data_IF_579006877348
#
_entry.id   IF_579006877348
#
_cell.length_a   1.000
_cell.length_b   1.000
_cell.length_c   1.000
_cell.angle_alpha   90.00
_cell.angle_beta   90.00
_cell.angle_gamma   90.00
#
_symmetry.space_group_name_H-M   'P 1'
#
loop_
_entity.id
_entity.type
_entity.pdbx_description
1 polymer ?
#
# COMPACT_ATOMS: atom_id res chain seq x y z
N UNK A 1 13.69 -9.60 -7.54
CA UNK A 1 13.45 -9.64 -8.72
C UNK A 1 13.70 -9.04 -10.14
N UNK A 2 13.57 -7.52 -9.98
CA UNK A 2 14.40 -6.67 -11.45
C UNK A 2 15.70 -6.58 -11.79
N UNK A 3 16.46 -6.85 -10.78
CA UNK A 3 18.14 -7.05 -10.97
C UNK A 3 18.81 -6.51 -10.24
N UNK A 4 18.50 -5.29 -8.81
CA UNK A 4 19.30 -5.42 -7.94
C UNK A 4 19.91 -4.36 -8.14
N UNK A 5 21.43 -4.78 -8.01
CA UNK A 5 22.35 -4.31 -8.25
C UNK A 5 22.75 -3.86 -9.77
N UNK A 6 22.23 -4.46 -10.16
CA UNK A 6 22.39 -4.72 -11.65
C UNK A 6 20.72 -4.18 -13.08
N UNK A 7 20.66 -2.71 -11.79
CA UNK A 7 20.11 -2.12 -12.49
C UNK A 7 18.45 -2.29 -12.36
N UNK A 8 18.23 -2.93 -10.95
CA UNK A 8 16.77 -3.25 -10.30
C UNK A 8 15.76 -1.87 -10.39
N UNK A 9 14.69 -2.00 -10.71
CA UNK A 9 13.98 -1.01 -9.90
C UNK A 9 13.91 -1.16 -8.45
N UNK A 10 13.91 -0.01 -7.90
CA UNK A 10 13.54 0.57 -6.45
C UNK A 10 11.92 1.43 -6.48
N UNK A 11 10.65 0.75 -6.06
CA UNK A 11 10.07 1.31 -6.05
C UNK A 11 9.22 0.78 -4.96
N UNK A 12 7.90 1.36 -4.38
CA UNK A 12 6.92 0.69 -3.38
C UNK A 12 5.54 1.49 -4.67
N UNK A 13 4.52 0.96 -4.03
CA UNK A 13 3.01 1.45 -4.37
C UNK A 13 2.53 2.32 -2.95
N UNK A 14 1.68 3.11 -3.27
CA UNK A 14 1.03 4.06 -2.72
C UNK A 14 0.09 3.60 -1.08
N UNK A 15 -0.35 2.28 -1.33
CA UNK A 15 -0.93 1.71 0.16
C UNK A 15 0.38 1.32 0.67
N UNK A 16 1.65 0.92 0.70
CA UNK A 16 2.59 0.11 1.46
C UNK A 16 3.15 1.73 1.96
N UNK A 17 3.27 2.69 0.93
CA UNK A 17 4.07 3.85 1.17
C UNK A 17 3.02 4.56 2.41
N UNK A 18 2.20 4.72 2.11
CA UNK A 18 1.41 5.05 3.58
C UNK A 18 1.34 4.61 4.64
N UNK A 19 1.99 3.47 4.98
CA UNK A 19 2.30 2.81 6.19
C UNK A 19 3.75 3.63 6.97
N UNK A 20 4.63 4.21 5.94
CA UNK A 20 5.75 4.57 6.69
C UNK A 20 5.87 5.37 7.76
N UNK A 21 4.15 6.31 7.75
CA UNK A 21 4.18 7.57 8.62
C UNK A 21 5.05 9.04 7.55
N UNK A 22 5.66 8.87 6.27
CA UNK A 22 7.04 9.31 5.60
C UNK A 22 6.10 10.08 4.31
N UNK A 23 4.29 9.77 3.77
CA UNK A 23 3.87 9.96 2.58
C UNK A 23 3.12 11.07 3.28
N UNK A 24 2.94 12.20 2.61
CA UNK A 24 1.73 13.06 2.30
C UNK A 24 0.53 12.29 1.69
N UNK A 25 -0.89 12.05 2.13
CA UNK A 25 -1.87 11.34 1.88
C UNK A 25 -2.59 12.57 0.79
N UNK A 26 -2.70 13.12 0.69
CA UNK A 26 -3.14 14.01 -0.67
C UNK A 26 -2.37 14.22 -1.75
N UNK A 27 -0.97 14.55 -1.72
CA UNK A 27 -0.21 14.57 -2.82
C UNK A 27 0.31 13.10 -3.45
N UNK A 28 -0.01 12.03 -2.49
CA UNK A 28 1.05 10.87 -2.67
C UNK A 28 2.39 10.82 -2.60
N UNK A 29 3.06 11.77 -2.08
CA UNK A 29 4.35 11.94 -2.37
C UNK A 29 5.13 11.54 -1.15
N UNK A 30 6.45 11.51 -1.00
CA UNK A 30 6.98 11.65 0.31
C UNK A 30 7.39 12.93 1.39
N UNK A 31 7.00 13.20 2.15
CA UNK A 31 6.90 14.71 3.11
C UNK A 31 8.46 14.77 3.48
N UNK A 32 8.30 16.20 2.51
CA UNK A 32 10.38 16.52 2.98
C UNK A 32 10.20 16.76 4.58
N UNK A 33 9.42 17.65 4.86
CA UNK A 33 9.40 18.07 6.47
C UNK A 33 9.32 16.80 7.44
N UNK A 34 8.52 16.11 7.39
CA UNK A 34 8.56 14.51 8.39
C UNK A 34 10.05 13.82 7.66
N UNK A 35 10.27 13.65 7.03
CA UNK A 35 11.71 13.29 6.75
C UNK A 35 12.94 13.97 7.34
N UNK A 36 13.43 15.48 7.34
CA UNK A 36 13.34 16.28 7.92
C UNK A 36 13.86 15.80 9.41
N UNK A 37 12.64 15.66 9.97
CA UNK A 37 12.66 15.61 11.11
C UNK A 37 13.31 14.35 11.62
N UNK A 38 12.77 13.47 10.71
CA UNK A 38 13.22 11.90 11.57
C UNK A 38 14.63 11.45 10.68
N UNK A 39 15.35 12.57 10.45
CA UNK A 39 16.55 12.53 9.58
C UNK A 39 16.89 11.41 8.35
N UNK A 40 16.00 11.12 7.78
CA UNK A 40 16.04 10.51 6.80
C UNK A 40 16.15 11.28 5.17
N UNK A 41 17.04 10.81 4.43
CA UNK A 41 18.01 11.11 3.37
C UNK A 41 16.45 10.71 2.19
N UNK A 42 16.28 11.50 1.27
CA UNK A 42 15.93 11.39 0.40
C UNK A 42 16.00 10.16 -0.79
N UNK A 43 17.34 9.94 -0.90
CA UNK A 43 18.29 9.07 -2.12
C UNK A 43 17.41 7.85 -1.11
N UNK A 44 17.22 7.88 -0.32
CA UNK A 44 17.12 6.03 0.13
C UNK A 44 15.33 5.44 -0.02
N UNK A 45 14.56 6.45 -0.26
CA UNK A 45 13.27 6.35 -0.36
C UNK A 45 13.12 5.79 -1.46
N UNK A 46 11.65 4.60 -2.06
CA UNK A 46 12.00 4.45 -3.26
C UNK A 46 10.89 4.99 -4.13
N UNK A 47 11.07 5.01 -5.62
CA UNK A 47 9.31 5.82 -6.08
C UNK A 47 8.40 5.30 -5.99
N UNK A 48 7.42 6.25 -5.31
CA UNK A 48 5.92 5.52 -5.28
C UNK A 48 5.02 5.70 -6.22
N UNK A 49 4.40 4.45 -7.03
CA UNK A 49 3.54 4.17 -7.77
C UNK A 49 2.45 3.96 -7.90
N UNK A 50 1.78 3.65 -8.57
CA UNK A 50 0.60 3.30 -8.49
C UNK A 50 0.53 1.70 -8.23
N UNK A 51 -0.38 1.07 -7.07
CA UNK A 51 -0.56 -0.01 -7.18
C UNK A 51 -0.87 -1.24 -8.21
N UNK A 52 -1.59 -0.64 -9.13
CA UNK A 52 -1.69 -1.36 -10.29
C UNK A 52 -1.11 -0.39 -11.61
N UNK A 53 0.28 -0.78 -12.05
CA UNK A 53 0.83 0.55 -13.17
C UNK A 53 1.13 -0.04 -14.17
N UNK A 54 -0.03 0.32 -15.37
CA UNK A 54 0.20 0.32 -16.74
C UNK A 54 1.30 0.18 -17.74
N UNK A 55 2.40 1.11 -16.89
CA UNK A 55 4.04 1.39 -17.19
C UNK A 55 4.87 0.13 -16.76
N UNK A 56 4.42 -0.94 -16.13
CA UNK A 56 5.02 -1.89 -15.28
C UNK A 56 6.71 -1.18 -14.67
N UNK A 57 6.98 -1.66 -13.42
CA UNK A 57 8.12 -1.87 -12.39
C UNK A 57 9.22 -2.13 -13.01
N UNK A 58 8.72 -3.16 -13.71
CA UNK A 58 10.42 -3.71 -14.37
C UNK A 58 10.35 -4.79 -14.71
N UNK A 59 10.68 -5.72 -15.34
CA UNK A 59 10.79 -7.08 -15.87
C UNK A 59 11.48 -7.66 -14.81
N UNK A 60 11.38 -9.16 -13.94
CA UNK A 60 12.09 -10.17 -13.52
C UNK A 60 13.17 -10.76 -14.57
N UNK A 61 14.22 -11.21 -13.68
CA UNK A 61 15.63 -11.41 -15.05
C UNK A 61 15.22 -12.67 -15.25
N UNK A 62 15.88 -12.81 -16.96
CA UNK A 62 15.48 -14.01 -17.42
C UNK A 62 16.73 -15.18 -16.64
N UNK A 63 17.73 -15.13 -16.05
CA UNK A 63 18.07 -16.07 -14.98
C UNK A 63 17.95 -15.71 -13.80
N UNK A 64 16.98 -15.16 -13.64
CA UNK A 64 16.37 -15.33 -12.54
C UNK A 64 14.99 -16.87 -11.94
N UNK A 65 14.71 -16.41 -10.79
CA UNK A 65 13.87 -17.86 -10.35
C UNK A 65 12.49 -17.87 -11.20
N UNK A 66 12.65 -17.49 -12.02
CA UNK A 66 11.34 -17.54 -13.24
C UNK A 66 11.97 -17.76 -14.41
N UNK A 67 13.01 -18.19 -14.56
CA UNK A 67 13.62 -18.64 -16.02
C UNK A 67 12.70 -17.67 -17.11
N UNK A 68 12.63 -16.46 -17.07
CA UNK A 68 12.23 -15.63 -17.96
C UNK A 68 11.62 -14.23 -17.82
N UNK A 69 11.39 -13.18 -18.61
CA UNK A 69 11.26 -11.94 -18.25
C UNK A 69 9.59 -11.70 -18.48
N UNK A 70 9.25 -11.55 -16.91
CA UNK A 70 7.56 -11.58 -16.68
C UNK A 70 8.01 -9.72 -16.11
N UNK A 71 6.61 -9.51 -16.73
CA UNK A 71 6.50 -8.22 -16.16
C UNK A 71 6.29 -8.20 -14.60
N UNK A 72 6.09 -6.69 -13.81
CA UNK A 72 5.94 -6.88 -12.32
C UNK A 72 5.25 -5.51 -12.20
N UNK A 73 3.81 -5.63 -12.03
CA UNK A 73 2.76 -4.76 -12.39
C UNK A 73 2.16 -4.33 -11.44
N UNK A 74 2.01 -5.04 -10.29
CA UNK A 74 1.16 -4.98 -9.28
C UNK A 74 1.91 -4.97 -8.16
N UNK A 75 1.83 -3.86 -7.16
CA UNK A 75 1.91 -4.14 -5.77
C UNK A 75 0.65 -3.38 -5.03
N UNK A 76 0.41 -4.03 -3.62
CA UNK A 76 -0.33 -4.13 -2.64
C UNK A 76 -0.26 -4.54 -1.28
N UNK A 77 -0.37 -3.40 0.18
CA UNK A 77 0.06 -3.73 0.85
C UNK A 77 -1.42 -5.03 1.43
N UNK A 78 -0.47 -6.05 2.13
CA UNK A 78 -1.46 -7.40 2.62
C UNK A 78 -2.96 -6.79 2.28
N UNK A 79 -3.69 -6.13 3.47
CA UNK A 79 -4.65 -5.84 3.93
C UNK A 79 -5.52 -5.16 2.53
N UNK A 80 -4.63 -3.99 2.03
CA UNK A 80 -5.36 -3.24 0.74
C UNK A 80 -5.66 -4.31 -0.34
N UNK A 81 -4.94 -5.75 -0.78
CA UNK A 81 -4.58 -5.93 -1.46
C UNK A 81 -6.04 -7.05 -1.34
N UNK A 82 -5.82 -7.71 -0.26
CA UNK A 82 -7.63 -8.34 0.67
C UNK A 82 -8.71 -7.63 0.11
N UNK A 83 -8.66 -6.14 0.20
CA UNK A 83 -9.73 -5.43 -0.22
C UNK A 83 -10.82 -5.60 -1.75
N UNK A 84 -9.18 -4.82 -2.48
CA UNK A 84 -9.22 -5.64 -4.06
C UNK A 84 -9.69 -6.93 -4.08
N UNK A 85 -9.21 -7.80 -3.46
CA UNK A 85 -9.33 -9.38 -4.03
C UNK A 85 -10.94 -9.64 -3.57
N UNK A 86 -11.61 -8.78 -2.44
CA UNK A 86 -13.01 -8.95 -2.06
C UNK A 86 -13.76 -7.52 -2.75
N UNK A 87 -13.30 -7.32 -4.02
CA UNK A 87 -13.76 -6.78 -4.77
C UNK A 87 -14.42 -5.10 -3.91
N UNK A 88 -14.12 -4.86 -3.02
CA UNK A 88 -14.60 -3.69 -2.37
C UNK A 88 -14.80 -2.15 -2.86
N UNK A 89 -14.71 -2.11 -4.55
CA UNK A 89 -14.51 -1.09 -5.27
C UNK A 89 -15.53 0.13 -4.59
N UNK A 90 -16.69 0.20 -4.20
CA UNK A 90 -17.61 1.49 -4.07
C UNK A 90 -17.04 1.73 -2.50
N UNK A 91 -17.49 3.02 -2.63
CA UNK A 91 -17.97 3.84 -1.22
C UNK A 91 -18.94 2.87 0.08
N UNK A 92 -18.54 2.45 0.70
CA UNK A 92 -18.70 2.01 1.97
C UNK A 92 -18.83 0.44 2.22
N UNK A 93 -18.17 -0.28 0.80
CA UNK A 93 -17.73 -1.18 1.17
C UNK A 93 -16.49 -1.58 1.72
N UNK A 94 -16.73 -2.55 2.65
CA UNK A 94 -15.62 -2.78 3.82
C UNK A 94 -14.98 -4.32 4.10
N UNK A 95 -13.96 -4.83 4.15
CA UNK A 95 -13.98 -6.34 4.56
C UNK A 95 -13.23 -6.17 5.83
N UNK A 96 -13.44 -7.00 6.59
CA UNK A 96 -12.68 -7.41 7.54
C UNK A 96 -11.73 -8.98 7.63
N UNK A 97 -10.48 -9.03 7.82
CA UNK A 97 -9.82 -10.18 8.14
C UNK A 97 -9.80 -11.03 9.45
N UNK A 98 -9.62 -11.75 9.77
CA UNK A 98 -10.28 -12.66 11.14
C UNK A 98 -9.05 -13.42 11.17
N UNK A 99 -7.79 -13.10 12.20
CA UNK A 99 -6.67 -13.96 12.47
C UNK A 99 -6.37 -13.95 14.40
N UNK A 100 -5.11 -13.89 14.18
CA UNK A 100 -4.77 -13.30 15.29
C UNK A 100 -5.10 -12.27 16.03
N UNK A 101 -5.24 -10.92 15.35
CA UNK A 101 -5.43 -9.69 15.65
C UNK A 101 -7.00 -9.80 14.35
N UNK A 102 -7.50 -8.87 14.12
CA UNK A 102 -8.74 -7.96 12.89
C UNK A 102 -8.26 -6.85 12.47
N UNK A 103 -8.47 -6.99 10.86
CA UNK A 103 -8.23 -5.65 10.66
C UNK A 103 -9.61 -5.78 9.43
N UNK A 104 -10.06 -4.34 10.17
CA UNK A 104 -11.46 -3.77 9.34
C UNK A 104 -10.85 -2.75 8.44
N UNK A 105 -10.95 -2.75 6.76
CA UNK A 105 -10.73 -2.07 6.02
C UNK A 105 -12.21 -1.35 5.22
N UNK A 106 -12.60 -0.06 5.38
CA UNK A 106 -13.64 0.54 4.84
C UNK A 106 -13.27 1.85 3.72
N UNK A 107 -13.51 1.39 2.44
CA UNK A 107 -13.22 2.10 1.05
C UNK A 107 -14.74 3.61 1.26
N UNK A 108 -13.51 4.69 1.23
CA UNK A 108 -14.03 6.35 1.08
C UNK A 108 -13.84 6.69 -0.08
N UNK A 109 -13.84 6.19 -0.98
CA UNK A 109 -13.74 6.49 -2.36
C UNK A 109 -12.15 7.53 -1.97
N UNK A 110 -12.76 8.60 -3.27
CA UNK A 110 -11.28 9.44 -3.79
C UNK A 110 -11.25 10.29 -2.58
N UNK A 111 -12.02 10.52 -1.19
CA UNK A 111 -12.23 11.46 -0.13
C UNK A 111 -11.40 11.13 1.06
N UNK A 112 -10.71 11.98 1.34
CA UNK A 112 -9.73 11.59 2.58
C UNK A 112 -10.58 12.04 3.83
N UNK A 113 -10.50 11.04 4.62
CA UNK A 113 -11.89 11.00 5.58
C UNK A 113 -10.80 10.87 6.67
N UNK A 114 -10.69 12.11 7.82
CA UNK A 114 -9.75 11.64 9.12
C UNK A 114 -10.60 11.06 10.30
N UNK A 115 -10.50 10.59 11.03
CA UNK A 115 -11.09 9.64 11.73
C UNK A 115 -11.03 10.52 13.40
N UNK A 116 -12.23 10.88 13.82
CA UNK A 116 -12.43 11.33 15.15
C UNK A 116 -12.93 10.23 16.24
N UNK A 117 -12.22 9.26 16.08
CA UNK A 117 -12.06 7.65 17.46
C UNK A 117 -11.11 7.40 17.08
N UNK A 118 -9.90 7.84 16.55
CA UNK A 118 -8.60 6.76 16.30
C UNK A 118 -8.72 5.76 15.28
N UNK A 119 -9.79 5.94 14.28
CA UNK A 119 -9.20 5.41 13.07
C UNK A 119 -8.16 5.89 12.38
N UNK A 120 -7.52 5.03 11.54
CA UNK A 120 -5.97 5.48 10.73
C UNK A 120 -6.97 5.70 9.11
N UNK A 121 -6.76 6.72 8.75
CA UNK A 121 -6.66 7.20 7.16
C UNK A 121 -5.54 6.99 6.53
N UNK A 122 -6.06 6.08 5.60
CA UNK A 122 -4.82 5.17 5.14
C UNK A 122 -5.12 5.04 3.40
N UNK A 123 -4.71 5.05 2.12
CA UNK A 123 -4.40 4.38 0.68
C UNK A 123 -5.15 3.16 0.71
N UNK A 124 -6.09 2.97 -0.04
CA UNK A 124 -6.56 1.68 -0.43
C UNK A 124 -5.86 1.12 -1.26
N UNK A 125 -5.94 1.94 -2.66
CA UNK A 125 -5.76 1.15 -4.04
C UNK A 125 -5.34 2.73 -4.48
N UNK A 126 -4.63 2.39 -5.73
CA UNK A 126 -4.38 3.31 -6.44
C UNK A 126 -4.21 2.64 -8.27
N UNK A 127 -4.96 2.52 -9.22
CA UNK A 127 -5.13 1.91 -10.71
C UNK A 127 -4.59 3.17 -11.64
N UNK A 128 -3.21 2.71 -12.27
CA UNK A 128 -2.87 3.51 -13.29
C UNK A 128 -2.68 5.34 -12.94
N UNK A 129 -3.65 5.84 -13.72
CA UNK A 129 -3.73 7.20 -13.61
C UNK A 129 -5.05 7.97 -13.13
N UNK A 130 -6.11 6.76 -12.82
CA UNK A 130 -7.04 7.18 -11.92
C UNK A 130 -6.83 7.80 -10.45
N UNK A 131 -7.90 8.34 -9.97
CA UNK A 131 -7.65 8.66 -8.35
C UNK A 131 -7.43 8.40 -7.85
N UNK A 132 -6.18 8.25 -6.77
CA UNK A 132 -6.02 7.41 -5.42
C UNK A 132 -7.38 7.53 -4.55
N UNK A 133 -7.93 5.98 -4.46
CA UNK A 133 -8.85 5.58 -3.13
C UNK A 133 -8.56 5.56 -2.05
N UNK A 134 -9.07 5.75 -1.09
CA UNK A 134 -8.95 6.22 0.36
C UNK A 134 -9.44 5.25 0.99
N UNK A 135 -9.33 4.96 2.38
CA UNK A 135 -9.91 3.91 3.42
C UNK A 135 -9.62 4.28 4.84
N UNK A 136 -10.37 3.82 5.97
CA UNK A 136 -10.46 4.17 7.17
C UNK A 136 -10.13 2.63 7.75
N UNK A 137 -8.96 2.43 8.00
CA UNK A 137 -8.65 1.50 9.10
C UNK A 137 -9.18 1.13 10.34
N UNK A 138 -9.75 0.47 10.51
CA UNK A 138 -9.91 0.09 11.98
C UNK A 138 -8.54 -1.24 12.16
N UNK A 139 -7.72 -1.50 13.36
CA UNK A 139 -6.72 -2.67 13.75
C UNK A 139 -7.34 -3.17 15.48
N UNK A 140 -7.64 -4.12 15.28
CA UNK A 140 -7.47 -4.80 16.65
C UNK A 140 -6.51 -6.32 17.10
N UNK A 141 -6.15 -5.49 17.97
CA UNK A 141 -4.73 -6.14 18.15
C UNK A 141 -5.02 -8.04 18.65
N UNK A 142 -6.35 -8.28 19.44
CA UNK A 142 -6.59 -9.20 20.21
C UNK A 142 -7.72 -9.47 19.60
N UNK A 143 -7.72 -10.77 18.72
CA UNK A 143 -8.80 -11.35 18.42
C UNK A 143 -8.80 -13.16 18.74
N UNK A 144 -8.29 -13.67 17.64
CA UNK A 144 -8.31 -15.23 17.56
C UNK A 144 -7.09 -15.49 18.76
N UNK A 145 -5.93 -14.82 19.25
CA UNK A 145 -5.02 -14.72 20.05
C UNK A 145 -5.77 -15.15 21.42
N UNK A 146 -6.78 -14.28 21.85
CA UNK A 146 -7.70 -14.46 22.97
C UNK A 146 -8.59 -16.22 23.31
N UNK A 147 -8.38 -16.96 22.21
CA UNK A 147 -9.13 -18.24 21.95
C UNK A 147 -7.82 -19.32 21.79
N UNK A 148 -6.53 -18.95 21.75
CA UNK A 148 -5.09 -19.61 22.04
C UNK A 148 -4.60 -19.26 23.45
N UNK A 149 -4.67 -18.54 23.79
CA UNK A 149 -4.71 -18.26 25.28
C UNK A 149 -5.40 -19.08 26.37
#
# INVERSE_FOLDING_TARGET
>A
LTGGTAGGTHVTDVTNASRTMLMDLQSTLWDGEIMEIMGIPRAMLPEIRPSSDPTIYGYTMADGPFGGRIPVCGDLGDQQAATVGQTCFDVGEAKNTYGTGCFMILNTGTELVPSHSGLLTTTCYKFGSEPTVYALEGSIAIAGALVQW
#
